data_IF_392205111246
#
_entry.id   IF_392205111246
#
_cell.length_a   1.000
_cell.length_b   1.000
_cell.length_c   1.000
_cell.angle_alpha   90.00
_cell.angle_beta   90.00
_cell.angle_gamma   90.00
#
_symmetry.space_group_name_H-M   'P 1'
#
loop_
_entity.id
_entity.type
_entity.pdbx_description
1 polymer ?
#
# COMPACT_ATOMS: atom_id res chain seq x y z
N UNK A 1 -39.21 12.32 -29.23
CA UNK A 1 -38.07 11.38 -29.05
C UNK A 1 -36.92 12.27 -28.53
N UNK A 2 -36.78 13.67 -28.58
CA UNK A 2 -35.99 14.81 -27.83
C UNK A 2 -36.17 14.73 -26.21
N UNK A 3 -37.44 14.42 -25.71
CA UNK A 3 -37.63 14.89 -24.49
C UNK A 3 -37.02 13.44 -23.73
N UNK A 4 -36.85 11.86 -24.20
CA UNK A 4 -36.07 11.10 -23.46
C UNK A 4 -34.63 10.78 -23.63
N UNK A 5 -34.32 11.85 -24.69
CA UNK A 5 -32.46 12.19 -24.71
C UNK A 5 -32.20 12.52 -23.65
N UNK A 6 -32.88 14.29 -23.35
CA UNK A 6 -32.14 14.80 -21.79
C UNK A 6 -32.66 14.05 -20.99
N UNK A 7 -33.97 13.76 -20.27
CA UNK A 7 -34.26 12.93 -19.44
C UNK A 7 -33.10 12.11 -18.93
N UNK A 8 -32.62 11.30 -19.63
CA UNK A 8 -31.84 9.91 -19.85
C UNK A 8 -30.62 10.34 -19.62
N UNK A 9 -29.77 12.09 -20.49
CA UNK A 9 -28.88 12.74 -19.94
C UNK A 9 -28.31 12.84 -18.47
N UNK A 10 -29.63 13.75 -17.84
CA UNK A 10 -29.87 14.22 -16.50
C UNK A 10 -30.08 13.09 -15.92
N UNK A 11 -30.25 11.88 -15.77
CA UNK A 11 -30.39 10.66 -14.76
C UNK A 11 -29.38 10.30 -15.11
N UNK A 12 -28.32 9.85 -15.94
CA UNK A 12 -26.89 9.64 -15.86
C UNK A 12 -25.86 10.51 -15.42
N UNK A 13 -25.90 11.61 -15.61
CA UNK A 13 -25.20 12.89 -14.64
C UNK A 13 -26.14 12.82 -13.14
N UNK A 14 -26.76 12.73 -12.86
CA UNK A 14 -27.25 12.61 -11.85
C UNK A 14 -26.86 11.30 -11.08
N UNK A 15 -26.53 10.06 -11.39
CA UNK A 15 -26.24 9.12 -11.05
C UNK A 15 -24.87 8.67 -10.14
N UNK A 16 -23.96 9.90 -10.99
CA UNK A 16 -22.78 9.84 -10.66
C UNK A 16 -22.25 11.27 -9.55
N UNK A 17 -22.84 12.33 -10.30
CA UNK A 17 -23.06 13.77 -9.02
C UNK A 17 -22.96 13.64 -7.72
N UNK A 18 -21.77 14.24 -6.94
CA UNK A 18 -22.10 14.10 -5.84
C UNK A 18 -21.96 12.46 -5.05
N UNK A 19 -21.10 11.71 -5.93
CA UNK A 19 -20.21 10.49 -5.22
C UNK A 19 -18.75 10.92 -4.60
N UNK A 20 -18.74 10.46 -3.60
CA UNK A 20 -17.44 10.78 -2.59
C UNK A 20 -16.85 9.13 -2.92
N UNK A 21 -15.48 9.59 -3.12
CA UNK A 21 -14.43 8.40 -3.03
C UNK A 21 -13.56 8.62 -2.16
N UNK A 22 -13.78 6.97 -0.98
CA UNK A 22 -12.66 7.27 -0.34
C UNK A 22 -11.59 6.15 -0.56
N UNK A 23 -10.40 6.08 -0.06
CA UNK A 23 -9.67 5.11 -0.24
C UNK A 23 -8.60 4.76 0.36
N UNK A 24 -7.90 3.67 1.15
CA UNK A 24 -7.25 3.20 1.78
C UNK A 24 -6.10 3.06 1.42
N UNK A 25 -4.94 3.32 2.46
CA UNK A 25 -3.52 3.18 2.28
C UNK A 25 -3.07 2.11 1.54
N UNK A 26 -2.65 2.50 0.19
CA UNK A 26 -1.90 0.98 -0.81
C UNK A 26 -1.22 -0.18 0.57
N UNK A 27 -1.30 -1.08 0.17
CA UNK A 27 -0.21 -2.00 0.90
C UNK A 27 0.58 -2.41 0.30
N UNK A 28 2.05 -2.34 0.76
CA UNK A 28 3.33 -2.28 -0.46
C UNK A 28 3.60 -3.90 -0.82
N UNK A 29 3.82 -4.15 -2.07
CA UNK A 29 3.73 -5.31 -2.48
C UNK A 29 5.18 -6.20 -3.49
N UNK A 30 5.17 -7.16 -4.01
CA UNK A 30 6.49 -7.16 -4.66
C UNK A 30 6.25 -6.67 -5.94
N UNK A 31 7.48 -6.67 -7.04
CA UNK A 31 7.63 -6.55 -7.84
C UNK A 31 6.72 -7.56 -9.02
N UNK A 32 6.43 -7.52 -10.05
CA UNK A 32 5.22 -8.07 -10.85
C UNK A 32 3.85 -8.62 -9.94
N UNK A 33 3.78 -8.28 -9.21
CA UNK A 33 2.80 -8.45 -8.22
C UNK A 33 1.45 -7.06 -8.22
N UNK A 34 0.46 -7.32 -8.40
CA UNK A 34 -0.44 -6.56 -8.83
C UNK A 34 -0.60 -5.55 -7.14
N UNK A 35 -0.82 -4.12 -7.18
CA UNK A 35 -1.20 -3.48 -5.95
C UNK A 35 -2.64 -3.62 -6.04
N UNK A 36 -3.48 -4.31 -5.08
CA UNK A 36 -4.74 -3.81 -4.76
C UNK A 36 -5.27 -2.27 -4.12
N UNK A 37 -6.18 -1.74 -4.77
CA UNK A 37 -6.80 -0.53 -4.19
C UNK A 37 -8.22 -1.19 -3.97
N UNK A 38 -8.39 -0.74 -2.44
CA UNK A 38 -9.65 -1.26 -2.22
C UNK A 38 -10.55 0.41 -2.19
N UNK A 39 -11.26 0.92 -2.63
CA UNK A 39 -12.12 2.29 -3.22
C UNK A 39 -13.37 1.98 -3.01
N UNK A 40 -13.84 2.98 -1.67
CA UNK A 40 -14.98 3.41 -0.93
C UNK A 40 -15.87 4.19 -1.54
N UNK A 41 -17.19 3.61 -2.60
CA UNK A 41 -17.76 4.79 -3.08
C UNK A 41 -19.01 5.12 -1.90
N UNK A 42 -19.54 6.07 -1.52
CA UNK A 42 -20.24 6.49 -0.73
C UNK A 42 -21.23 7.41 -1.59
N UNK A 43 -22.40 7.47 -1.12
CA UNK A 43 -23.49 8.17 -1.94
C UNK A 43 -24.53 8.67 -0.86
N UNK A 44 -25.07 10.22 -0.46
CA UNK A 44 -25.67 10.85 0.58
C UNK A 44 -27.35 10.88 -0.09
N UNK A 45 -26.97 10.44 -1.58
CA UNK A 45 -28.44 10.43 -2.28
C UNK A 45 -29.42 9.36 -1.95
N UNK A 46 -30.76 9.61 -1.92
CA UNK A 46 -31.78 8.97 -1.24
C UNK A 46 -32.31 7.83 -2.42
N UNK A 47 -31.76 8.12 -3.28
CA UNK A 47 -31.68 6.67 -4.35
C UNK A 47 -30.41 6.08 -4.36
N UNK A 48 -30.33 4.96 -5.10
CA UNK A 48 -29.17 3.94 -5.42
C UNK A 48 -28.80 4.67 -6.46
N UNK A 49 -27.41 4.00 -6.59
CA UNK A 49 -26.77 4.21 -8.10
C UNK A 49 -25.91 2.98 -8.58
N UNK A 50 -26.92 3.24 -9.78
CA UNK A 50 -26.48 2.00 -10.80
C UNK A 50 -25.34 1.78 -11.48
N UNK A 51 -25.32 0.63 -11.62
CA UNK A 51 -23.96 0.46 -12.87
C UNK A 51 -23.09 1.43 -12.70
N UNK A 52 -22.07 1.84 -11.57
CA UNK A 52 -20.92 2.77 -11.67
C UNK A 52 -19.53 1.47 -11.76
N UNK A 53 -18.77 1.55 -12.84
CA UNK A 53 -17.74 1.44 -13.21
C UNK A 53 -16.53 2.10 -12.79
N UNK A 54 -15.97 1.20 -11.93
CA UNK A 54 -14.40 1.93 -11.50
C UNK A 54 -12.71 1.76 -12.12
N UNK A 55 -12.42 2.34 -12.29
CA UNK A 55 -10.93 1.50 -12.75
C UNK A 55 -9.74 2.43 -12.55
N UNK A 56 -8.76 2.01 -13.29
CA UNK A 56 -7.45 3.00 -13.21
C UNK A 56 -7.62 3.42 -14.53
N UNK A 57 -6.70 4.92 -14.70
CA UNK A 57 -6.72 5.56 -15.66
C UNK A 57 -5.05 5.43 -16.63
N UNK A 58 -5.01 4.68 -17.51
CA UNK A 58 -3.57 4.59 -18.07
C UNK A 58 -2.87 5.56 -18.42
N UNK A 59 -1.89 6.22 -19.01
CA UNK A 59 -1.24 7.10 -19.20
C UNK A 59 -1.70 8.37 -20.11
N UNK A 60 -2.15 7.28 -21.16
CA UNK A 60 -3.08 7.87 -22.30
C UNK A 60 -4.39 8.05 -22.38
N UNK A 61 -5.01 7.94 -20.73
CA UNK A 61 -6.60 8.37 -20.48
C UNK A 61 -7.23 7.35 -20.17
N UNK A 62 -6.85 6.18 -20.98
CA UNK A 62 -8.14 5.32 -21.24
C UNK A 62 -7.88 4.53 -20.16
N UNK A 63 -9.18 3.81 -19.88
CA UNK A 63 -9.32 3.24 -18.12
C UNK A 63 -8.78 1.99 -18.34
N UNK A 64 -8.43 0.74 -17.67
CA UNK A 64 -8.00 -0.21 -17.27
C UNK A 64 -9.38 -0.77 -17.34
N UNK A 65 -9.26 -2.44 -16.67
CA UNK A 65 -10.75 -2.87 -16.66
C UNK A 65 -11.27 -2.18 -15.64
N UNK A 66 -12.36 -2.11 -15.79
CA UNK A 66 -13.85 -1.72 -14.97
C UNK A 66 -14.21 -2.32 -13.97
N UNK A 67 -14.43 -2.48 -12.46
CA UNK A 67 -14.98 -3.71 -11.85
C UNK A 67 -16.41 -2.60 -11.61
N UNK A 68 -17.71 -3.38 -11.76
CA UNK A 68 -18.49 -2.72 -11.52
C UNK A 68 -19.12 -3.05 -10.44
N UNK A 69 -19.81 -1.67 -9.70
CA UNK A 69 -20.94 -2.08 -8.44
C UNK A 69 -21.92 -0.84 -8.85
N UNK A 70 -22.69 -1.14 -7.57
CA UNK A 70 -24.05 -0.13 -7.38
C UNK A 70 -23.96 -0.02 -6.42
N UNK A 71 -24.53 1.05 -5.72
CA UNK A 71 -24.06 2.11 -4.38
C UNK A 71 -25.73 2.52 -3.70
N UNK A 72 -26.22 1.73 -2.40
CA UNK A 72 -27.04 1.77 -2.16
C UNK A 72 -27.37 3.30 -1.82
N UNK A 73 -28.72 3.27 -1.23
CA UNK A 73 -29.44 5.06 -1.26
C UNK A 73 -28.63 5.08 0.31
N UNK A 74 -28.18 6.44 0.60
CA UNK A 74 -27.80 6.87 1.97
C UNK A 74 -26.33 5.74 2.32
N UNK A 75 -25.83 4.75 1.20
CA UNK A 75 -24.95 4.08 1.93
C UNK A 75 -23.80 4.30 1.03
N UNK A 76 -22.87 2.83 1.29
CA UNK A 76 -21.23 2.88 0.33
C UNK A 76 -21.42 1.39 -0.31
N UNK A 77 -20.51 1.08 -0.95
CA UNK A 77 -20.32 0.16 -1.66
C UNK A 77 -18.32 0.34 -2.00
N UNK A 78 -18.06 -1.02 -1.60
CA UNK A 78 -16.79 -1.07 -1.94
C UNK A 78 -16.34 -1.94 -2.91
N UNK A 79 -15.20 -1.02 -3.93
CA UNK A 79 -15.01 -1.94 -5.11
C UNK A 79 -13.39 -2.39 -4.96
N UNK A 80 -12.44 -3.32 -5.59
CA UNK A 80 -11.35 -3.47 -5.92
C UNK A 80 -10.67 -3.15 -7.11
N UNK A 81 -9.79 -2.70 -7.52
CA UNK A 81 -8.99 -2.66 -8.34
C UNK A 81 -7.80 -2.83 -8.45
N UNK A 82 -7.43 -3.33 -9.40
CA UNK A 82 -5.79 -4.06 -9.64
C UNK A 82 -4.96 -2.76 -10.58
N UNK A 83 -3.77 -2.58 -10.02
CA UNK A 83 -3.01 -2.01 -10.84
C UNK A 83 -1.55 -2.28 -10.42
N UNK A 84 -1.16 -2.56 -11.76
CA UNK A 84 0.44 -3.26 -11.86
C UNK A 84 1.39 -2.05 -12.45
N UNK A 85 2.78 -2.24 -11.14
CA UNK A 85 2.97 -0.99 -11.00
C UNK A 85 4.15 -1.34 -12.06
N UNK A 86 4.68 -0.74 -12.74
CA UNK A 86 6.23 -0.28 -13.93
C UNK A 86 7.54 -1.42 -13.45
N UNK A 87 7.65 -1.62 -11.93
CA UNK A 87 8.53 -1.85 -11.64
C UNK A 87 8.92 -1.63 -10.13
N UNK A 88 10.01 -1.89 -9.65
CA UNK A 88 10.30 -1.78 -7.95
C UNK A 88 10.55 -0.13 -7.79
N UNK A 89 10.82 0.22 -6.55
CA UNK A 89 10.45 1.65 -6.31
C UNK A 89 9.53 1.92 -5.68
N UNK A 90 9.51 3.46 -5.37
CA UNK A 90 8.40 4.09 -4.77
C UNK A 90 7.51 4.77 -5.96
N UNK A 91 6.60 4.94 -5.89
CA UNK A 91 5.34 4.75 -7.47
C UNK A 91 4.16 5.65 -7.16
N UNK A 92 4.28 6.53 -7.36
CA UNK A 92 2.41 7.25 -7.37
C UNK A 92 1.60 6.16 -7.46
N UNK A 93 0.16 6.53 -7.24
CA UNK A 93 -0.73 5.41 -7.84
C UNK A 93 -1.21 6.51 -9.14
N UNK A 94 -1.44 5.79 -9.97
CA UNK A 94 -2.46 6.24 -11.08
C UNK A 94 -4.17 7.22 -10.62
N UNK A 95 -3.79 8.17 -11.63
CA UNK A 95 -5.78 8.66 -10.91
C UNK A 95 -6.43 7.61 -11.88
N UNK A 96 -7.93 7.47 -10.87
CA UNK A 96 -9.00 6.64 -10.77
C UNK A 96 -10.05 7.16 -11.66
N UNK A 97 -10.94 6.35 -12.29
CA UNK A 97 -12.22 7.09 -13.15
C UNK A 97 -13.32 6.61 -12.37
N UNK A 98 -14.37 6.88 -12.55
CA UNK A 98 -15.43 6.52 -12.35
C UNK A 98 -16.58 6.51 -13.49
N UNK A 99 -17.31 5.96 -14.42
CA UNK A 99 -18.24 5.93 -15.49
C UNK A 99 -19.82 5.09 -14.91
N UNK A 100 -20.68 5.78 -15.91
CA UNK A 100 -22.05 4.97 -15.27
C UNK A 100 -22.38 5.48 -17.20
N UNK A 101 -23.31 4.08 -17.55
CA UNK A 101 -23.90 4.17 -18.55
C UNK A 101 -25.45 4.57 -18.26
N UNK A 102 -25.71 4.22 -16.64
CA UNK A 102 -27.07 4.11 -16.70
C UNK A 102 -28.04 5.66 -16.66
N UNK A 103 -29.32 5.65 -17.24
CA UNK A 103 -30.20 4.09 -17.31
C UNK A 103 -29.98 3.27 -18.89
N UNK A 104 -30.12 4.34 -19.84
CA UNK A 104 -30.08 3.45 -21.21
C UNK A 104 -29.05 3.04 -22.41
N UNK A 105 -27.69 3.46 -21.47
CA UNK A 105 -26.60 3.19 -22.43
C UNK A 105 -26.13 3.99 -23.39
N UNK A 106 -26.91 4.93 -23.44
CA UNK A 106 -26.80 6.17 -24.99
C UNK A 106 -25.88 7.53 -24.46
N UNK A 107 -25.85 7.46 -23.05
CA UNK A 107 -25.14 8.58 -22.70
C UNK A 107 -23.59 7.70 -21.57
N UNK A 108 -22.98 8.45 -21.46
CA UNK A 108 -21.66 8.16 -20.69
C UNK A 108 -20.96 9.07 -19.92
N UNK A 109 -20.98 9.22 -18.67
CA UNK A 109 -20.94 10.61 -17.71
C UNK A 109 -19.74 9.96 -17.01
N UNK A 110 -18.51 10.33 -16.73
CA UNK A 110 -17.52 9.84 -16.07
C UNK A 110 -16.48 10.79 -15.19
N UNK A 111 -15.88 10.74 -14.45
CA UNK A 111 -15.39 11.25 -13.59
C UNK A 111 -13.85 11.09 -13.40
N UNK A 112 -12.83 12.14 -12.72
CA UNK A 112 -11.41 11.59 -12.72
C UNK A 112 -10.63 11.86 -11.48
N UNK A 113 -10.49 11.39 -10.58
CA UNK A 113 -9.87 10.99 -9.41
C UNK A 113 -8.53 11.37 -9.15
N UNK A 114 -7.21 12.27 -9.27
CA UNK A 114 -5.97 12.12 -8.71
C UNK A 114 -5.88 11.84 -7.04
N UNK A 115 -5.01 11.08 -7.02
CA UNK A 115 -4.71 10.71 -5.63
C UNK A 115 -3.36 11.24 -5.57
N UNK A 116 -2.78 11.86 -4.22
CA UNK A 116 -1.34 11.84 -3.74
C UNK A 116 -0.23 11.03 -3.07
N UNK A 117 -0.98 9.89 -3.60
CA UNK A 117 -0.56 8.80 -2.37
C UNK A 117 0.12 8.38 -3.14
N UNK A 118 1.22 7.48 -2.52
CA UNK A 118 2.17 6.55 -3.39
C UNK A 118 2.06 4.92 -2.62
N UNK A 119 2.74 4.24 -3.21
CA UNK A 119 3.30 2.86 -3.12
C UNK A 119 4.85 2.48 -3.33
N UNK A 120 4.97 1.90 -1.83
CA UNK A 120 6.41 1.15 -2.10
C UNK A 120 6.04 -0.04 -2.71
N UNK A 121 6.96 -0.22 -3.55
CA UNK A 121 7.36 -1.55 -4.59
C UNK A 121 8.45 -2.33 -4.31
N UNK A 122 8.45 -3.20 -3.70
CA UNK A 122 9.72 -4.15 -3.33
C UNK A 122 11.09 -4.96 -4.50
N UNK A 123 11.76 -5.31 -4.37
CA UNK A 123 12.03 -6.61 -5.61
C UNK A 123 11.17 -7.38 -5.37
N UNK A 124 11.23 -8.28 -6.87
CA UNK A 124 10.71 -9.73 -6.36
C UNK A 124 12.13 -10.43 -6.03
N UNK A 125 11.19 -11.16 -4.58
CA UNK A 125 11.87 -12.65 -3.91
C UNK A 125 12.90 -13.63 -5.48
N UNK A 126 14.11 -13.72 -4.89
CA UNK A 126 14.16 -14.81 -5.86
C UNK A 126 14.19 -16.52 -5.91
N UNK A 127 13.76 -16.85 -7.07
CA UNK A 127 12.87 -18.11 -7.05
C UNK A 127 13.60 -19.36 -5.95
N UNK A 128 15.00 -18.97 -6.54
CA UNK A 128 15.98 -20.55 -5.91
C UNK A 128 16.93 -19.42 -5.09
N UNK A 129 16.93 -18.95 -3.97
CA UNK A 129 17.88 -17.92 -3.38
C UNK A 129 18.93 -19.08 -3.18
N UNK A 130 19.88 -18.74 -3.00
CA UNK A 130 21.57 -18.91 -2.34
C UNK A 130 21.27 -19.72 -1.39
N UNK A 131 21.44 -20.46 -0.63
CA UNK A 131 21.86 -20.39 1.27
C UNK A 131 23.03 -19.27 1.59
N UNK A 132 22.25 -19.01 2.50
CA UNK A 132 23.02 -17.75 3.46
C UNK A 132 24.39 -18.39 3.90
N UNK A 133 25.83 -17.68 3.72
CA UNK A 133 26.58 -17.90 3.78
C UNK A 133 27.18 -18.13 5.57
N UNK A 134 27.50 -19.27 5.72
CA UNK A 134 27.83 -19.28 7.60
C UNK A 134 27.98 -18.52 8.06
N UNK A 135 27.44 -17.47 9.00
CA UNK A 135 28.13 -16.29 9.44
C UNK A 135 29.61 -16.16 9.94
N UNK A 136 30.03 -15.19 9.71
CA UNK A 136 31.66 -15.41 9.68
C UNK A 136 31.70 -15.42 11.88
N UNK A 137 32.15 -16.26 12.28
CA UNK A 137 32.82 -15.89 13.92
C UNK A 137 33.61 -14.94 13.96
N UNK A 138 32.73 -13.72 14.45
CA UNK A 138 33.50 -12.25 15.18
C UNK A 138 34.73 -12.98 15.73
N UNK A 139 35.66 -12.88 15.11
CA UNK A 139 37.02 -13.42 15.63
C UNK A 139 37.55 -12.18 16.65
N UNK A 140 37.41 -12.88 17.82
CA UNK A 140 37.96 -11.97 19.43
C UNK A 140 37.19 -11.92 20.23
N UNK A 141 36.48 -13.04 20.43
CA UNK A 141 35.41 -13.41 21.90
C UNK A 141 36.13 -14.71 22.19
N UNK A 142 37.63 -15.12 23.35
CA UNK A 142 37.83 -15.81 24.25
C UNK A 142 36.24 -16.48 24.80
N UNK A 143 35.45 -17.51 24.76
CA UNK A 143 34.08 -18.05 24.89
C UNK A 143 33.40 -18.52 23.94
N UNK A 144 33.86 -20.16 23.86
CA UNK A 144 33.00 -21.02 23.16
C UNK A 144 31.64 -20.75 23.80
N UNK A 145 30.62 -20.01 23.94
CA UNK A 145 29.42 -19.93 23.46
C UNK A 145 29.09 -20.63 21.80
N UNK A 146 28.34 -21.78 21.86
CA UNK A 146 27.78 -22.47 21.12
C UNK A 146 27.41 -21.43 19.93
N UNK A 147 28.00 -21.06 18.87
CA UNK A 147 27.65 -20.29 17.67
C UNK A 147 26.58 -21.25 16.99
N UNK A 148 25.59 -21.09 17.43
CA UNK A 148 24.44 -21.69 16.13
C UNK A 148 23.80 -20.10 15.61
N UNK A 149 24.96 -19.90 14.92
CA UNK A 149 24.70 -18.10 14.57
C UNK A 149 24.08 -18.24 12.92
N UNK A 150 22.73 -17.72 12.99
CA UNK A 150 22.32 -17.34 12.31
C UNK A 150 22.92 -15.82 12.41
N UNK A 151 23.63 -14.77 12.00
CA UNK A 151 24.10 -13.49 12.13
C UNK A 151 23.62 -12.40 12.82
N UNK A 152 22.59 -12.84 13.40
CA UNK A 152 21.60 -12.11 13.76
C UNK A 152 22.12 -11.89 15.38
N UNK A 153 22.05 -10.31 15.99
CA UNK A 153 22.49 -9.67 17.02
C UNK A 153 21.99 -10.62 18.26
N UNK A 154 23.36 -11.23 18.64
CA UNK A 154 23.04 -11.98 20.04
C UNK A 154 22.69 -11.22 21.04
N UNK A 155 22.59 -9.89 21.34
CA UNK A 155 21.78 -8.87 22.09
C UNK A 155 23.41 -8.76 23.25
N UNK A 156 23.17 -7.63 23.89
CA UNK A 156 23.79 -6.66 24.71
C UNK A 156 23.77 -7.18 25.97
N UNK A 157 25.39 -7.98 26.08
CA UNK A 157 25.75 -8.30 27.92
C UNK A 157 26.48 -7.31 28.40
N UNK A 158 26.53 -7.25 30.13
CA UNK A 158 27.44 -6.81 30.27
C UNK A 158 28.99 -6.75 30.56
N UNK A 159 29.76 -5.88 30.43
CA UNK A 159 31.23 -5.94 30.01
C UNK A 159 32.03 -6.64 30.72
N UNK A 160 32.89 -7.54 29.91
CA UNK A 160 33.98 -7.91 30.89
C UNK A 160 35.19 -7.62 30.85
N UNK A 161 36.34 -7.21 31.52
CA UNK A 161 38.15 -7.49 31.51
C UNK A 161 38.29 -8.20 30.66
N UNK A 162 38.58 -7.26 29.02
CA UNK A 162 38.99 -8.51 28.27
C UNK A 162 38.72 -8.11 27.12
N UNK A 163 37.30 -7.38 27.04
CA UNK A 163 36.51 -7.14 25.56
C UNK A 163 36.49 -5.97 25.24
N UNK A 164 37.17 -5.82 23.95
CA UNK A 164 37.48 -4.70 23.51
C UNK A 164 36.28 -3.70 22.87
N UNK A 165 37.01 -2.35 23.83
CA UNK A 165 36.46 -1.08 23.79
C UNK A 165 35.57 -0.94 23.06
N UNK A 166 35.73 -0.69 21.59
CA UNK A 166 34.75 -0.73 20.73
C UNK A 166 33.25 -1.21 20.25
N UNK A 167 33.16 -2.75 21.38
CA UNK A 167 31.88 -3.29 21.42
C UNK A 167 30.50 -2.47 22.72
N UNK A 168 31.66 -1.87 23.39
CA UNK A 168 30.82 -1.24 24.30
C UNK A 168 29.36 -0.50 23.69
N UNK A 169 28.18 -0.41 24.14
CA UNK A 169 26.86 0.27 23.76
C UNK A 169 27.33 1.54 24.56
N UNK A 170 27.76 2.48 24.23
CA UNK A 170 28.40 3.81 24.74
C UNK A 170 26.95 4.29 25.21
N UNK A 171 26.03 4.53 24.85
CA UNK A 171 24.34 5.28 24.60
C UNK A 171 24.21 4.62 25.97
N UNK A 172 24.35 2.85 26.35
CA UNK A 172 23.87 2.36 27.63
C UNK A 172 24.64 2.49 28.36
N UNK A 173 25.84 2.41 28.39
CA UNK A 173 26.86 2.41 29.49
C UNK A 173 26.34 4.10 29.84
N UNK A 174 26.27 5.07 29.03
CA UNK A 174 26.06 6.80 29.85
C UNK A 174 24.63 6.72 30.46
N UNK A 175 23.37 5.56 29.87
CA UNK A 175 22.53 5.47 30.77
C UNK A 175 22.14 5.23 32.15
N UNK A 176 23.43 3.96 32.39
CA UNK A 176 23.69 3.05 33.25
C UNK A 176 23.99 4.43 34.62
N UNK A 177 25.64 4.66 34.11
CA UNK A 177 25.89 6.11 35.10
C UNK A 177 25.10 7.18 35.53
N UNK A 178 24.62 7.40 34.60
CA UNK A 178 23.65 8.57 34.73
C UNK A 178 22.09 8.19 35.98
N UNK A 179 22.24 7.27 36.11
CA UNK A 179 21.59 6.30 37.26
C UNK A 179 22.08 5.89 38.23
N UNK A 180 23.43 6.14 38.33
CA UNK A 180 23.97 5.47 39.61
C UNK A 180 24.48 3.91 39.54
N UNK A 181 24.39 3.59 38.31
CA UNK A 181 25.14 1.89 38.25
C UNK A 181 26.45 2.01 37.40
N UNK A 182 27.32 1.56 37.77
CA UNK A 182 28.40 1.43 37.19
C UNK A 182 28.71 0.39 36.28
N UNK A 183 27.73 -0.20 35.57
CA UNK A 183 27.82 -1.34 34.12
C UNK A 183 27.80 -0.78 33.33
N UNK A 184 29.11 -1.14 32.08
CA UNK A 184 29.05 -1.42 31.18
C UNK A 184 28.66 -2.43 30.25
N UNK A 185 28.12 -2.16 29.28
CA UNK A 185 27.29 -3.09 28.36
C UNK A 185 27.43 -2.95 27.19
#
# INVERSE_FOLDING_TARGET
QLGCSVVGMHVCHGNLRGTTLHRDAPVPVHAHEAVQLDIRLVSEKRSERLGIGLGVLHDDGSPASLAWTDVPAQGSSTVRVAWQAPGRGLHRLPALTAQTLFPLGTFRVWTVWRTASEVLVYPAPEDHPPALPPGEPLAGGHGAARAQSTGEFDGVRAYRRGDPVKAVVWKRAAQAFASGRDDLV
#
